data_IF_534314897329
#
_entry.id   IF_534314897329
#
_cell.length_a   1.000
_cell.length_b   1.000
_cell.length_c   1.000
_cell.angle_alpha   90.00
_cell.angle_beta   90.00
_cell.angle_gamma   90.00
#
_symmetry.space_group_name_H-M   'P 1'
#
loop_
_entity.id
_entity.type
_entity.pdbx_description
1 polymer ?
#
# COMPACT_ATOMS: atom_id res chain seq x y z
N UNK A 1 0.46 -12.55 -2.96
CA UNK A 1 1.31 -12.55 -4.46
C UNK A 1 0.41 -13.00 -5.17
N UNK A 2 -0.21 -14.35 -5.19
CA UNK A 2 -1.34 -14.79 -5.62
C UNK A 2 -2.35 -13.97 -6.30
N UNK A 3 -2.60 -13.26 -5.46
CA UNK A 3 -3.72 -12.38 -6.09
C UNK A 3 -3.48 -10.84 -6.62
N UNK A 4 -2.42 -10.48 -6.59
CA UNK A 4 -1.54 -9.46 -7.36
C UNK A 4 -1.04 -9.86 -8.84
N UNK A 5 -0.37 -11.07 -9.21
CA UNK A 5 -0.39 -12.05 -10.19
C UNK A 5 -1.60 -12.23 -11.28
N UNK A 6 -3.18 -12.85 -10.89
CA UNK A 6 -3.84 -12.86 -10.68
C UNK A 6 -4.21 -11.38 -11.53
N UNK A 7 -4.08 -10.11 -10.67
CA UNK A 7 -5.18 -8.93 -11.54
C UNK A 7 -4.22 -8.62 -11.95
N UNK A 8 -2.53 -8.52 -12.07
CA UNK A 8 -1.94 -8.08 -13.28
C UNK A 8 -1.94 -9.10 -14.92
N UNK A 9 -2.62 -10.15 -14.67
CA UNK A 9 -2.79 -11.15 -15.68
C UNK A 9 -4.47 -10.78 -16.33
N UNK A 10 -5.02 -9.91 -15.89
CA UNK A 10 -6.20 -9.91 -16.18
C UNK A 10 -6.43 -8.76 -17.26
N UNK A 11 -7.02 -9.39 -19.09
CA UNK A 11 -7.42 -8.48 -19.53
C UNK A 11 -8.26 -7.34 -19.53
N UNK A 12 -7.86 -6.48 -18.76
CA UNK A 12 -8.40 -5.19 -18.49
C UNK A 12 -7.51 -3.69 -18.20
N UNK A 13 -8.50 -2.93 -19.13
CA UNK A 13 -7.24 -1.66 -19.13
C UNK A 13 -6.32 -1.10 -18.07
N UNK A 14 -6.84 -1.18 -17.08
CA UNK A 14 -6.43 -0.32 -15.73
C UNK A 14 -5.71 -1.53 -14.72
N UNK A 15 -5.39 -3.33 -15.34
CA UNK A 15 -5.21 -4.21 -14.63
C UNK A 15 -3.38 -3.66 -14.78
N UNK A 16 -3.00 -3.11 -15.28
CA UNK A 16 -1.78 -2.83 -14.98
C UNK A 16 -1.31 -1.40 -14.13
N UNK A 17 -1.97 -0.81 -13.90
CA UNK A 17 -2.01 0.74 -13.78
C UNK A 17 -2.56 0.56 -11.86
N UNK A 18 -3.77 -0.52 -11.52
CA UNK A 18 -4.43 -0.20 -10.62
C UNK A 18 -3.57 -0.38 -9.07
N UNK A 19 -3.20 0.93 -8.69
CA UNK A 19 -2.54 0.49 -7.19
C UNK A 19 -3.01 -1.05 -6.32
N UNK A 20 -2.00 -1.47 -6.01
CA UNK A 20 -1.99 -3.17 -5.04
C UNK A 20 -0.99 -2.23 -3.70
N UNK A 21 -2.07 -2.56 -2.74
CA UNK A 21 -0.81 -2.12 -1.56
C UNK A 21 -1.12 -3.84 -0.65
N UNK A 22 0.02 -4.27 -0.26
CA UNK A 22 0.06 -5.38 0.35
C UNK A 22 -0.64 -4.88 2.21
N UNK A 23 -1.57 -5.87 3.05
CA UNK A 23 -1.45 -5.67 4.23
C UNK A 23 -1.03 -7.34 4.91
N UNK A 24 0.18 -7.29 5.71
CA UNK A 24 0.91 -8.13 5.91
C UNK A 24 0.82 -8.14 7.80
N UNK A 25 0.26 -9.03 8.05
CA UNK A 25 0.88 -9.40 9.62
C UNK A 25 1.68 -9.56 10.34
N UNK A 26 2.84 -10.19 9.06
CA UNK A 26 4.71 -9.88 9.56
C UNK A 26 5.08 -9.54 8.42
N UNK A 27 5.65 -7.70 8.63
CA UNK A 27 6.53 -7.26 8.08
C UNK A 27 7.69 -7.85 8.01
N UNK A 28 8.21 -8.70 7.75
CA UNK A 28 10.05 -8.85 7.56
C UNK A 28 9.82 -8.31 5.92
N UNK A 29 11.18 -7.86 5.96
CA UNK A 29 12.00 -7.33 4.77
C UNK A 29 11.61 -8.20 3.58
N UNK A 30 12.00 -9.56 3.83
CA UNK A 30 11.77 -10.69 2.55
C UNK A 30 10.19 -10.49 2.18
N UNK A 31 9.42 -10.37 3.03
CA UNK A 31 7.86 -10.34 2.64
C UNK A 31 7.74 -8.69 1.59
N UNK A 32 7.96 -8.15 2.61
CA UNK A 32 8.48 -6.86 1.27
C UNK A 32 9.07 -7.02 0.20
N UNK A 33 10.05 -7.54 -0.22
CA UNK A 33 10.32 -7.73 -1.16
C UNK A 33 9.48 -8.79 -2.28
N UNK A 34 9.08 -9.50 -1.92
CA UNK A 34 8.50 -10.75 -2.34
C UNK A 34 7.16 -9.93 -2.90
N UNK A 35 6.35 -9.00 -2.30
CA UNK A 35 5.42 -8.30 -2.90
C UNK A 35 5.54 -7.46 -3.68
N UNK A 36 6.75 -6.41 -3.65
CA UNK A 36 6.81 -6.16 -5.03
C UNK A 36 7.47 -6.80 -6.25
N UNK A 37 8.00 -8.04 -6.42
CA UNK A 37 7.81 -8.26 -7.41
C UNK A 37 7.15 -9.27 -7.66
N UNK A 38 5.90 -9.63 -6.84
CA UNK A 38 4.56 -9.33 -7.45
C UNK A 38 3.84 -8.93 -8.01
N UNK A 39 4.51 -7.49 -8.30
CA UNK A 39 3.45 -5.88 -9.07
C UNK A 39 3.00 -5.50 -8.22
N UNK A 40 2.86 -5.73 -6.91
CA UNK A 40 2.27 -4.85 -5.22
C UNK A 40 3.16 -3.04 -5.80
N UNK A 41 2.33 -2.50 -4.92
CA UNK A 41 3.07 -0.88 -4.98
C UNK A 41 3.66 -0.37 -3.83
N UNK A 42 2.82 -1.23 -2.89
CA UNK A 42 3.14 -0.69 -1.27
C UNK A 42 2.45 -1.90 -0.06
N UNK A 43 3.29 -1.65 1.13
CA UNK A 43 2.98 -2.47 2.06
C UNK A 43 2.61 -1.90 3.29
N UNK A 44 1.84 -2.53 4.15
CA UNK A 44 1.62 -1.96 5.72
C UNK A 44 0.85 -3.14 6.51
N UNK A 45 1.62 -2.84 7.43
CA UNK A 45 1.81 -4.06 8.78
C UNK A 45 0.36 -3.78 9.30
N UNK A 46 -0.05 -5.20 10.04
CA UNK A 46 -1.06 -5.22 10.85
C UNK A 46 -0.25 -5.15 12.39
N UNK A 47 -1.63 -4.70 13.30
CA UNK A 47 -2.85 -4.13 13.14
C UNK A 47 -2.51 -2.47 12.15
N UNK A 48 -3.63 -2.13 11.42
CA UNK A 48 -3.67 -1.39 10.47
C UNK A 48 -2.85 0.14 11.59
N UNK A 49 -2.26 1.16 10.97
CA UNK A 49 -2.22 2.26 11.39
C UNK A 49 -3.03 3.59 10.56
N UNK A 50 -4.18 4.40 10.31
CA UNK A 50 -4.69 4.98 9.81
C UNK A 50 -3.91 6.13 9.11
N UNK A 51 -3.58 6.97 9.85
CA UNK A 51 -2.02 7.81 9.69
C UNK A 51 -1.57 7.33 8.30
N UNK A 52 -0.83 6.39 9.24
CA UNK A 52 0.66 5.70 8.05
C UNK A 52 0.05 4.72 6.45
N UNK A 53 -1.59 4.40 6.37
CA UNK A 53 -2.13 3.81 5.30
C UNK A 53 -2.29 5.16 4.50
N UNK A 54 -3.60 6.43 5.08
CA UNK A 54 -3.83 7.30 4.34
C UNK A 54 -2.15 7.89 3.49
N UNK A 55 -0.99 8.45 4.38
CA UNK A 55 -0.02 8.58 3.27
C UNK A 55 0.72 7.43 2.72
N UNK A 56 0.66 6.20 2.97
CA UNK A 56 1.08 5.49 1.65
C UNK A 56 0.02 5.19 0.63
N UNK A 57 -1.24 5.66 0.71
CA UNK A 57 -2.61 5.70 -0.39
C UNK A 57 -2.35 6.73 -0.82
N UNK A 58 -2.26 7.80 -0.68
CA UNK A 58 -1.92 9.49 -1.04
C UNK A 58 -0.32 9.16 -1.63
N UNK A 59 0.51 8.57 -1.34
CA UNK A 59 1.84 8.19 -2.35
C UNK A 59 1.56 6.96 -3.63
N UNK A 60 0.92 6.33 -3.28
CA UNK A 60 0.56 5.03 -4.58
C UNK A 60 -0.52 6.09 -5.70
N UNK A 61 -1.30 6.56 -5.43
CA UNK A 61 -2.35 7.27 -6.34
C UNK A 61 -1.69 8.55 -7.00
N UNK A 62 -0.45 9.00 -6.42
CA UNK A 62 0.31 9.90 -6.92
C UNK A 62 -0.26 11.57 -6.84
N UNK A 63 -1.08 11.31 -5.30
CA UNK A 63 -1.67 12.82 -4.24
C UNK A 63 -0.21 13.30 -3.67
N UNK A 64 -0.13 14.14 -3.42
CA UNK A 64 0.62 14.96 -2.49
C UNK A 64 0.10 14.88 -1.09
N UNK A 65 1.20 14.46 0.06
CA UNK A 65 0.80 13.44 1.33
C UNK A 65 -0.43 14.84 2.24
N UNK A 66 -1.10 13.89 2.29
CA UNK A 66 -1.86 14.64 3.00
C UNK A 66 -1.79 15.64 4.00
N UNK A 67 -1.95 16.96 4.45
CA UNK A 67 -1.98 17.90 5.29
C UNK A 67 -1.61 17.21 6.89
N UNK A 68 -0.35 17.60 7.09
CA UNK A 68 -0.19 16.89 8.62
C UNK A 68 -1.31 17.19 9.61
N UNK A 69 -2.44 16.62 9.90
CA UNK A 69 -3.25 17.53 10.94
C UNK A 69 -2.41 17.49 12.30
N UNK A 70 -1.85 19.08 12.42
CA UNK A 70 -1.85 19.75 13.81
C UNK A 70 -2.35 18.45 14.64
N UNK A 71 -1.31 17.77 15.41
CA UNK A 71 -1.23 16.98 17.12
C UNK A 71 -2.14 17.72 17.55
N UNK A 72 -3.37 17.76 17.72
CA UNK A 72 -4.09 18.44 19.07
C UNK A 72 -3.15 18.08 21.03
N UNK A 73 -2.07 18.89 21.07
CA UNK A 73 -1.78 18.44 21.92
C UNK A 73 -2.29 18.69 23.15
N UNK A 74 -3.47 17.75 23.63
CA UNK A 74 -3.90 17.96 24.42
C UNK A 74 -3.22 17.91 25.81
N UNK A 75 -3.45 19.70 26.64
CA UNK A 75 -2.52 19.29 27.93
C UNK A 75 -3.07 18.76 28.97
#
# INVERSE_FOLDING_TARGET
MQGTRAIRALDRPDAASIPIIAMTGNAFQEDVQECLEAGMNAHIAKPIDMAKAERVIAKVVGEGPPPIKELEIDQ
#
